data_IF_384064028740
#
_entry.id   IF_384064028740
#
_cell.length_a   1.000
_cell.length_b   1.000
_cell.length_c   1.000
_cell.angle_alpha   90.00
_cell.angle_beta   90.00
_cell.angle_gamma   90.00
#
_symmetry.space_group_name_H-M   'P 1'
#
loop_
_entity.id
_entity.type
_entity.pdbx_description
1 polymer ?
#
# COMPACT_ATOMS: atom_id res chain seq x y z
N UNK A 1 6.82 -7.92 -16.73
CA UNK A 1 5.14 -7.67 -17.25
C UNK A 1 4.44 -6.99 -17.85
N UNK A 2 3.16 -7.24 -18.50
CA UNK A 2 2.69 -6.12 -19.09
C UNK A 2 1.23 -6.73 -18.50
N UNK A 3 0.47 -5.01 -18.96
CA UNK A 3 -0.59 -5.10 -18.35
C UNK A 3 -0.85 -4.61 -17.05
N UNK A 4 -2.30 -3.97 -16.50
CA UNK A 4 -2.52 -3.69 -15.44
C UNK A 4 -3.78 -3.80 -15.12
N UNK A 5 -4.42 -4.20 -14.18
CA UNK A 5 -5.95 -4.82 -14.04
C UNK A 5 -6.87 -3.93 -12.47
N UNK A 6 -5.33 -3.57 -11.83
CA UNK A 6 -6.49 -2.23 -10.93
C UNK A 6 -4.83 -1.60 -10.20
N UNK A 7 -5.22 -0.61 -9.99
CA UNK A 7 -6.36 0.53 -10.11
C UNK A 7 -7.28 1.20 -11.37
N UNK A 8 -6.51 0.53 -12.55
CA UNK A 8 -7.26 0.78 -14.18
C UNK A 8 -6.71 -0.44 -14.98
N UNK A 9 -7.71 -0.73 -15.63
CA UNK A 9 -7.95 -1.70 -16.66
C UNK A 9 -6.86 -1.43 -18.11
N UNK A 10 -5.70 -1.90 -17.97
CA UNK A 10 -4.85 -1.36 -19.59
C UNK A 10 -4.06 -3.01 -19.98
N UNK A 11 -4.47 -3.27 -20.42
CA UNK A 11 -4.11 -4.86 -21.06
C UNK A 11 -2.21 -4.32 -21.47
N UNK A 12 -1.78 -2.93 -22.24
CA UNK A 12 -0.59 -3.04 -22.67
C UNK A 12 0.45 -2.02 -21.42
N UNK A 13 -0.38 -1.78 -20.51
CA UNK A 13 0.70 -0.55 -19.46
C UNK A 13 1.90 -1.45 -18.89
N UNK A 14 2.69 -0.63 -19.31
CA UNK A 14 4.24 -1.26 -18.39
C UNK A 14 4.69 -0.12 -17.89
N UNK A 15 5.55 -0.86 -16.59
CA UNK A 15 6.14 -0.23 -15.92
C UNK A 15 7.87 1.01 -16.32
N UNK A 16 7.43 2.19 -15.89
CA UNK A 16 8.57 3.12 -16.51
C UNK A 16 8.91 3.90 -15.48
N UNK A 17 10.44 4.01 -16.16
CA UNK A 17 11.84 5.02 -15.18
C UNK A 17 12.04 6.07 -15.82
N UNK A 18 12.53 7.50 -15.42
CA UNK A 18 13.41 8.03 -16.41
C UNK A 18 14.51 7.22 -16.54
N UNK A 19 15.12 7.94 -17.48
CA UNK A 19 16.31 7.08 -18.06
C UNK A 19 17.60 7.60 -17.41
N UNK A 20 17.63 8.46 -16.96
CA UNK A 20 18.44 9.10 -15.92
C UNK A 20 18.93 8.58 -14.47
N UNK A 21 17.98 7.87 -14.21
CA UNK A 21 18.06 7.12 -13.02
C UNK A 21 18.40 5.71 -12.73
N UNK A 22 19.81 5.56 -12.43
CA UNK A 22 20.58 4.77 -12.32
C UNK A 22 20.47 4.09 -10.37
N UNK A 23 21.41 2.65 -10.55
CA UNK A 23 21.68 2.02 -9.62
C UNK A 23 20.71 2.29 -8.16
N UNK A 24 21.11 2.94 -7.09
CA UNK A 24 19.99 3.01 -6.13
C UNK A 24 19.03 3.83 -6.10
N UNK A 25 19.24 4.40 -6.51
CA UNK A 25 18.24 5.43 -6.91
C UNK A 25 17.05 5.04 -7.70
N UNK A 26 17.44 4.05 -8.44
CA UNK A 26 16.48 3.28 -9.41
C UNK A 26 15.65 2.51 -8.70
N UNK A 27 16.51 1.79 -7.97
CA UNK A 27 15.81 0.98 -6.74
C UNK A 27 14.84 1.51 -5.93
N UNK A 28 14.95 3.09 -5.35
CA UNK A 28 14.22 4.03 -4.65
C UNK A 28 13.04 4.40 -5.08
N UNK A 29 13.31 4.58 -6.69
CA UNK A 29 12.59 5.18 -7.82
C UNK A 29 11.01 4.34 -7.78
N UNK A 30 11.25 2.88 -8.04
CA UNK A 30 10.28 1.63 -8.15
C UNK A 30 9.97 1.52 -6.76
N UNK A 31 10.69 1.72 -5.64
CA UNK A 31 9.05 1.70 -4.56
C UNK A 31 8.61 2.80 -4.44
N UNK A 32 9.41 3.97 -4.63
CA UNK A 32 8.07 4.84 -4.79
C UNK A 32 7.06 5.08 -5.94
N UNK A 33 7.28 4.35 -6.93
CA UNK A 33 6.48 4.36 -8.19
C UNK A 33 4.93 3.06 -7.78
N UNK A 34 5.43 2.03 -6.62
CA UNK A 34 5.23 0.90 -6.15
C UNK A 34 4.10 1.49 -5.56
N UNK A 35 4.51 2.48 -4.18
CA UNK A 35 3.94 3.20 -3.45
C UNK A 35 2.45 4.13 -4.19
N UNK A 36 2.87 4.88 -5.36
CA UNK A 36 1.94 5.46 -6.02
C UNK A 36 0.82 4.76 -6.45
N UNK A 37 1.59 3.69 -7.08
CA UNK A 37 0.22 2.64 -7.14
C UNK A 37 -0.91 2.00 -6.50
N UNK A 38 -0.13 2.01 -5.26
CA UNK A 38 -1.06 1.54 -4.25
C UNK A 38 -1.94 2.92 -3.69
N UNK A 39 -1.28 3.90 -3.79
CA UNK A 39 -2.42 5.43 -3.00
C UNK A 39 -3.29 5.64 -3.98
N UNK A 40 -2.73 5.39 -5.89
CA UNK A 40 -4.11 5.47 -6.85
C UNK A 40 -4.73 4.08 -6.56
N UNK A 41 -4.94 2.71 -5.84
CA UNK A 41 -5.95 2.29 -5.26
C UNK A 41 -6.70 2.30 -4.32
N UNK A 42 -6.08 2.91 -3.54
CA UNK A 42 -6.57 3.18 -2.79
C UNK A 42 -7.84 4.81 -2.45
N UNK A 43 -6.89 5.38 -3.28
CA UNK A 43 -8.27 6.55 -3.76
C UNK A 43 -9.42 6.15 -4.64
N UNK A 44 -8.90 5.23 -5.55
CA UNK A 44 -9.99 4.45 -6.04
C UNK A 44 -11.28 3.66 -5.75
N UNK A 45 -10.92 3.11 -4.82
CA UNK A 45 -11.75 2.10 -3.23
C UNK A 45 -12.15 3.36 -2.83
N UNK A 46 -11.47 4.47 -2.27
CA UNK A 46 -12.69 5.56 -1.61
C UNK A 46 -13.88 5.99 -2.17
N UNK A 47 -13.28 6.46 -3.50
CA UNK A 47 -14.23 6.93 -4.55
C UNK A 47 -15.27 5.61 -5.38
N UNK A 48 -15.33 4.62 -5.01
CA UNK A 48 -15.99 3.35 -5.46
C UNK A 48 -17.13 3.52 -4.36
N UNK A 49 -16.39 3.39 -2.86
CA UNK A 49 -17.28 3.04 -1.67
C UNK A 49 -17.74 4.28 -1.13
N UNK A 50 -17.44 5.37 -1.29
CA UNK A 50 -18.18 7.00 -0.88
C UNK A 50 -17.08 6.66 0.50
N UNK A 51 -16.42 6.37 1.14
CA UNK A 51 -15.65 5.93 2.35
C UNK A 51 -13.95 5.90 2.26
N UNK A 52 -13.92 7.17 3.18
CA UNK A 52 -12.29 6.94 2.98
C UNK A 52 -11.50 6.13 3.89
N UNK A 53 -10.37 6.03 3.59
CA UNK A 53 -9.36 4.59 3.83
C UNK A 53 -8.69 5.64 5.26
N UNK A 54 -9.20 5.03 6.40
CA UNK A 54 -8.60 5.67 7.67
C UNK A 54 -7.19 4.95 7.98
N UNK A 55 -6.75 3.97 7.49
CA UNK A 55 -5.54 3.23 8.26
C UNK A 55 -5.37 1.68 7.20
N UNK A 56 -4.47 1.33 7.14
CA UNK A 56 -3.68 0.23 6.67
C UNK A 56 -2.95 -0.84 7.29
N UNK A 57 -3.26 -1.93 6.99
CA UNK A 57 -3.61 -3.46 8.15
C UNK A 57 -2.10 -4.01 7.13
N UNK A 58 -0.91 -4.22 7.21
CA UNK A 58 -0.23 -4.71 6.95
C UNK A 58 0.47 -6.22 6.87
N UNK A 59 0.48 -7.17 6.07
CA UNK A 59 0.73 -8.42 6.15
C UNK A 59 1.95 -9.02 5.58
N UNK A 60 2.69 -10.20 5.84
CA UNK A 60 3.28 -10.81 4.72
C UNK A 60 4.89 -10.03 4.60
N UNK A 61 5.88 -10.57 4.02
CA UNK A 61 6.85 -10.22 3.92
C UNK A 61 7.56 -8.95 3.69
N UNK A 62 6.77 -8.23 3.36
CA UNK A 62 7.09 -6.84 2.82
C UNK A 62 6.85 -5.67 4.19
N UNK A 63 6.23 -6.26 5.13
CA UNK A 63 5.14 -5.46 6.35
C UNK A 63 6.99 -5.39 7.65
N UNK A 64 7.74 -6.36 7.09
CA UNK A 64 9.19 -6.48 7.91
C UNK A 64 9.41 -5.33 7.61
N UNK A 65 10.08 -4.76 6.55
CA UNK A 65 10.80 -3.78 6.12
C UNK A 65 10.27 -2.24 6.58
N UNK A 66 11.14 -1.59 7.79
CA UNK A 66 10.44 0.28 8.36
C UNK A 66 10.55 0.92 7.31
N UNK A 67 11.59 0.93 6.68
CA UNK A 67 12.07 2.12 5.68
C UNK A 67 10.78 2.19 4.46
N UNK A 68 9.58 0.35 3.97
CA UNK A 68 9.24 -0.05 3.22
C UNK A 68 8.22 0.36 3.64
N UNK A 69 7.78 0.40 4.80
CA UNK A 69 6.27 0.66 5.78
C UNK A 69 6.03 1.76 5.87
N UNK A 70 7.19 2.71 6.32
CA UNK A 70 7.50 4.34 6.15
C UNK A 70 6.89 5.03 4.94
N UNK A 71 7.91 4.29 3.78
CA UNK A 71 7.56 5.07 2.44
C UNK A 71 6.15 5.28 1.93
N UNK A 72 5.38 4.06 2.16
CA UNK A 72 4.43 3.84 2.02
C UNK A 72 3.10 4.83 2.89
N UNK A 73 3.37 5.09 4.00
CA UNK A 73 2.77 5.61 4.78
C UNK A 73 3.00 6.92 4.13
N UNK A 74 3.77 7.72 4.14
CA UNK A 74 4.18 8.93 4.03
C UNK A 74 3.40 8.94 2.70
N UNK A 75 3.75 8.30 1.17
CA UNK A 75 3.37 8.22 0.21
C UNK A 75 1.50 8.37 0.53
N UNK A 76 0.83 8.04 0.66
CA UNK A 76 -0.52 7.38 0.73
C UNK A 76 -0.93 8.31 1.80
N UNK A 77 -0.16 9.20 2.47
CA UNK A 77 -0.96 10.04 3.60
C UNK A 77 -1.52 9.37 4.81
N UNK A 78 -1.59 8.30 5.27
CA UNK A 78 -2.37 7.40 6.31
C UNK A 78 -1.48 6.22 6.79
N UNK A 79 -1.87 6.12 8.38
CA UNK A 79 -1.35 5.65 9.15
C UNK A 79 -0.95 4.31 8.50
N UNK A 80 -0.07 3.36 8.39
CA UNK A 80 0.11 1.71 7.98
C UNK A 80 0.55 0.96 9.48
N UNK A 81 -0.16 0.11 9.69
CA UNK A 81 0.02 -0.83 10.97
C UNK A 81 0.73 -2.17 10.53
N UNK A 82 1.23 -2.73 11.68
CA UNK A 82 1.69 -4.09 11.34
C UNK A 82 1.32 -5.00 12.42
N UNK A 83 0.76 -6.22 12.41
CA UNK A 83 0.46 -7.19 13.56
C UNK A 83 1.57 -7.58 13.83
N UNK A 84 1.74 -7.81 14.99
CA UNK A 84 2.99 -8.71 15.67
C UNK A 84 3.56 -10.39 14.93
N UNK A 85 2.28 -10.54 14.48
CA UNK A 85 2.72 -12.13 13.75
C UNK A 85 1.91 -11.70 12.12
N UNK A 86 2.52 -11.18 11.37
CA UNK A 86 2.04 -10.92 9.94
C UNK A 86 1.93 -11.77 9.13
N UNK A 87 1.85 -12.93 9.31
CA UNK A 87 2.34 -14.29 8.66
C UNK A 87 0.59 -14.47 8.19
N UNK A 88 -0.18 -14.72 7.03
CA UNK A 88 -1.04 -15.56 6.56
C UNK A 88 -1.28 -16.95 6.91
N UNK A 89 -0.78 -17.49 7.75
CA UNK A 89 -0.68 -18.84 8.11
C UNK A 89 -1.73 -18.21 9.98
N UNK A 90 -1.03 -17.18 10.77
CA UNK A 90 -1.72 -16.56 11.71
C UNK A 90 -3.30 -16.49 11.25
N UNK A 91 -3.22 -15.16 10.09
CA UNK A 91 -4.54 -15.11 9.90
C UNK A 91 -5.51 -16.29 9.87
N UNK A 92 -5.41 -17.09 9.04
CA UNK A 92 -5.73 -18.75 9.15
C UNK A 92 -6.47 -19.09 10.44
N UNK A 93 -5.03 -19.33 11.60
CA UNK A 93 -5.34 -19.68 12.65
C UNK A 93 -6.44 -18.68 13.20
N UNK A 94 -6.46 -17.34 13.03
CA UNK A 94 -7.68 -16.34 13.73
C UNK A 94 -9.12 -16.81 12.94
N UNK A 95 -9.17 -17.34 11.94
CA UNK A 95 -10.22 -17.77 11.45
C UNK A 95 -10.99 -19.31 12.08
N UNK A 96 -9.94 -19.80 12.18
CA UNK A 96 -10.23 -21.00 12.46
C UNK A 96 -10.53 -21.19 14.44
N UNK A 97 -9.67 -20.65 14.98
CA UNK A 97 -10.65 -19.92 16.59
C UNK A 97 -11.81 -19.22 16.59
N UNK A 98 -11.77 -18.20 15.77
CA UNK A 98 -13.10 -17.75 15.41
C UNK A 98 -14.56 -18.89 15.84
N UNK A 99 -14.54 -19.75 15.39
CA UNK A 99 -15.71 -21.05 15.42
C UNK A 99 -15.40 -21.65 16.60
N UNK A 100 -14.70 -21.59 17.28
CA UNK A 100 -14.36 -21.94 18.76
C UNK A 100 -15.06 -20.55 20.31
N UNK A 101 -14.49 -19.50 19.46
CA UNK A 101 -14.54 -18.14 20.28
C UNK A 101 -16.13 -17.43 20.04
N UNK A 102 -16.87 -17.77 18.99
CA UNK A 102 -18.36 -17.79 18.62
C UNK A 102 -18.55 -16.41 17.65
N UNK A 103 -17.06 -15.75 17.49
CA UNK A 103 -17.25 -14.66 16.14
C UNK A 103 -15.92 -14.26 16.19
N UNK A 104 -15.50 -14.06 14.98
CA UNK A 104 -14.51 -13.17 14.35
C UNK A 104 -14.23 -12.61 15.31
N UNK A 105 -14.47 -11.56 15.49
CA UNK A 105 -14.34 -10.19 16.41
C UNK A 105 -13.86 -10.50 17.82
N UNK A 106 -14.35 -11.44 18.04
CA UNK A 106 -13.90 -12.24 19.77
C UNK A 106 -12.45 -12.91 19.18
N UNK A 107 -12.69 -13.39 18.32
CA UNK A 107 -11.08 -14.02 17.89
C UNK A 107 -10.05 -13.28 17.30
N UNK A 108 -10.68 -12.24 17.17
CA UNK A 108 -9.42 -10.88 16.52
C UNK A 108 -9.01 -10.03 18.17
N UNK A 109 -9.97 -9.47 18.64
CA UNK A 109 -9.65 -8.94 19.50
C UNK A 109 -8.85 -9.64 20.56
N UNK A 110 -8.87 -11.00 21.02
CA UNK A 110 -7.99 -12.35 21.82
C UNK A 110 -6.99 -12.28 21.10
N UNK A 111 -6.30 -12.33 20.07
CA UNK A 111 -5.27 -13.12 19.05
C UNK A 111 -4.08 -12.08 18.09
N UNK A 112 -5.09 -11.16 17.82
CA UNK A 112 -4.53 -10.38 17.06
C UNK A 112 -3.95 -8.93 17.88
N UNK A 113 -2.74 -8.93 18.03
CA UNK A 113 -1.91 -7.22 18.45
C UNK A 113 -0.93 -6.83 17.94
N UNK A 114 -1.66 -5.09 17.32
CA UNK A 114 -0.54 -5.10 17.08
C UNK A 114 1.01 -4.39 17.12
N UNK A 115 2.44 -4.30 17.05
CA UNK A 115 3.73 -4.40 16.93
C UNK A 115 4.32 -2.94 16.31
N UNK A 116 3.49 -2.19 14.61
CA UNK A 116 4.19 -1.44 14.79
C UNK A 116 3.03 -0.27 14.54
N UNK A 117 3.17 1.25 14.28
CA UNK A 117 2.42 1.53 13.56
C UNK A 117 3.26 3.01 12.95
N UNK A 118 3.29 2.79 11.92
CA UNK A 118 3.64 4.13 11.17
C UNK A 118 2.69 5.09 10.40
N UNK A 119 2.78 6.11 11.03
CA UNK A 119 2.64 7.68 10.93
C UNK A 119 2.64 8.62 9.26
N UNK A 120 2.10 8.94 8.74
CA UNK A 120 2.80 10.05 7.76
C UNK A 120 3.24 11.08 7.90
N UNK A 121 4.49 11.56 7.78
CA UNK A 121 5.58 12.17 8.18
C UNK A 121 4.55 13.59 6.88
N UNK A 122 4.66 14.80 7.98
CA UNK A 122 3.71 15.85 6.64
C UNK A 122 4.86 16.25 5.47
N UNK A 123 6.07 16.33 6.16
CA UNK A 123 7.00 16.91 5.35
C UNK A 123 7.35 16.24 3.84
N UNK A 124 7.69 14.55 4.11
CA UNK A 124 7.56 13.70 3.00
C UNK A 124 6.30 13.78 2.18
N UNK A 125 5.24 13.68 2.74
CA UNK A 125 4.16 13.21 2.46
C UNK A 125 3.68 15.02 1.60
N UNK A 126 3.97 16.00 1.31
CA UNK A 126 3.68 17.33 0.64
C UNK A 126 4.30 17.16 0.06
N UNK A 127 5.81 16.39 -0.07
CA UNK A 127 6.67 16.37 -1.88
C UNK A 127 5.92 14.88 -2.62
N UNK A 128 5.76 13.62 -1.44
CA UNK A 128 5.22 12.80 -2.68
C UNK A 128 3.81 13.22 -3.10
N UNK A 129 2.95 14.18 -2.50
CA UNK A 129 1.38 14.68 -2.90
C UNK A 129 2.28 15.17 -4.41
N UNK A 130 3.23 15.79 -4.16
CA UNK A 130 3.68 16.46 -5.64
C UNK A 130 4.17 15.80 -7.04
N UNK A 131 5.18 14.74 -6.68
CA UNK A 131 5.26 13.78 -7.42
C UNK A 131 4.31 12.97 -7.62
N UNK A 132 3.19 12.39 -6.70
CA UNK A 132 2.08 11.56 -7.50
C UNK A 132 1.45 12.52 -8.56
N UNK A 133 0.77 14.01 -8.12
CA UNK A 133 0.68 14.49 -9.18
C UNK A 133 1.11 14.04 -10.88
N UNK A 134 2.60 14.49 -11.01
CA UNK A 134 2.96 14.42 -12.05
C UNK A 134 2.79 12.87 -12.20
N UNK A 135 3.04 11.95 -11.67
CA UNK A 135 2.91 10.58 -12.06
C UNK A 135 1.71 10.29 -12.59
N UNK A 136 0.78 10.97 -11.76
CA UNK A 136 -0.93 10.93 -13.20
C UNK A 136 -0.71 11.41 -13.95
N UNK A 137 -0.35 12.59 -14.35
CA UNK A 137 0.03 12.94 -15.78
C UNK A 137 0.56 12.26 -16.24
N UNK A 138 2.03 11.72 -16.30
CA UNK A 138 2.52 10.76 -17.30
C UNK A 138 1.78 9.19 -17.50
N UNK A 139 0.90 9.04 -16.25
CA UNK A 139 -0.21 7.89 -16.93
C UNK A 139 -1.16 8.22 -17.86
N UNK A 140 -1.54 9.40 -17.93
CA UNK A 140 -2.87 10.47 -19.06
C UNK A 140 -2.00 9.98 -20.17
N UNK A 141 -0.20 11.10 -20.10
CA UNK A 141 0.60 10.70 -21.45
C UNK A 141 0.54 9.30 -22.00
N UNK A 142 0.35 8.46 -21.22
CA UNK A 142 0.71 7.58 -21.80
C UNK A 142 -0.51 6.56 -22.68
N UNK A 143 -1.42 6.99 -22.39
CA UNK A 143 -2.94 6.68 -22.25
C UNK A 143 -2.82 5.49 -22.07
N UNK A 144 -2.16 5.00 -20.38
CA UNK A 144 -2.56 3.84 -19.49
C UNK A 144 -3.75 4.36 -18.63
N UNK A 145 -4.47 5.61 -18.30
CA UNK A 145 -5.44 5.64 -17.47
C UNK A 145 -6.42 7.12 -18.50
#
# INVERSE_FOLDING_TARGET
GTGERFPFLNGVATGFLSPEVSGVDAYAARLQGTAFVERLAYDELSRCTGREIARVFCTGGGSRSRIWMQLRSDVCGIPFLRPAMPEAAFGAAVLAAAGALGSLDVAMDEMVRMDASFEADPVPNGRYCQLFSAFLEELEERGYK
#
